data_IF_923798774950
#
_entry.id   IF_923798774950
#
_cell.length_a   1.000
_cell.length_b   1.000
_cell.length_c   1.000
_cell.angle_alpha   90.00
_cell.angle_beta   90.00
_cell.angle_gamma   90.00
#
_symmetry.space_group_name_H-M   'P 1'
#
loop_
_entity.id
_entity.type
_entity.pdbx_description
1 polymer ?
#
# COMPACT_ATOMS: atom_id res chain seq x y z
N UNK A 1 1.78 18.38 8.01
CA UNK A 1 2.69 19.00 8.24
C UNK A 1 2.72 18.09 10.10
N UNK A 2 4.25 17.95 10.56
CA UNK A 2 4.13 17.45 12.05
C UNK A 2 4.60 18.67 13.19
N UNK A 3 4.66 18.66 14.33
CA UNK A 3 5.07 19.54 15.18
C UNK A 3 6.02 20.28 15.35
N UNK A 4 7.36 19.48 14.56
CA UNK A 4 8.66 20.48 14.35
C UNK A 4 8.63 20.92 12.90
N UNK A 5 7.17 20.91 12.36
CA UNK A 5 7.17 22.11 10.93
C UNK A 5 7.84 21.49 9.32
N UNK A 6 7.74 19.84 9.71
CA UNK A 6 8.32 19.19 8.65
C UNK A 6 7.14 18.95 7.82
N UNK A 7 6.98 18.99 6.52
CA UNK A 7 6.14 18.53 5.54
C UNK A 7 6.48 17.75 4.71
N UNK A 8 5.51 16.56 4.48
CA UNK A 8 5.84 15.33 3.64
C UNK A 8 4.80 15.83 2.68
N UNK A 9 4.96 15.23 1.29
CA UNK A 9 4.53 15.35 -0.04
C UNK A 9 5.36 14.83 -1.43
N UNK A 10 4.77 14.12 -2.13
CA UNK A 10 5.60 13.36 -3.25
C UNK A 10 6.49 12.94 -3.06
N UNK A 11 7.53 12.36 -3.53
CA UNK A 11 8.72 11.83 -2.92
C UNK A 11 9.60 12.12 -1.63
N UNK A 12 9.36 13.25 -1.08
CA UNK A 12 10.38 14.01 0.14
C UNK A 12 9.81 14.91 1.34
N UNK A 13 10.25 15.00 1.75
CA UNK A 13 10.06 15.49 3.64
C UNK A 13 11.13 16.91 3.20
N UNK A 14 10.66 17.92 4.61
CA UNK A 14 10.86 19.28 4.74
C UNK A 14 11.89 18.86 5.95
N UNK A 15 13.11 19.78 5.79
CA UNK A 15 13.56 19.29 7.49
C UNK A 15 12.80 20.15 8.32
N UNK A 16 13.31 20.32 9.44
CA UNK A 16 12.40 21.80 10.28
C UNK A 16 12.28 22.83 10.32
N UNK A 17 11.39 23.68 10.50
CA UNK A 17 10.69 24.62 10.19
C UNK A 17 10.46 24.58 8.11
N UNK A 18 10.15 23.63 7.61
CA UNK A 18 9.97 23.24 6.40
C UNK A 18 11.73 24.01 5.34
N UNK A 19 12.38 23.57 6.04
CA UNK A 19 13.71 23.80 5.58
C UNK A 19 14.68 22.27 4.88
N UNK A 20 14.79 22.91 3.44
CA UNK A 20 15.54 21.92 2.63
C UNK A 20 14.45 20.56 2.38
N UNK A 21 15.46 19.53 1.84
CA UNK A 21 13.87 19.01 1.03
C UNK A 21 14.96 17.44 1.04
N UNK A 22 14.82 16.53 1.88
CA UNK A 22 15.28 15.06 2.08
C UNK A 22 14.18 14.21 1.43
N UNK A 23 14.87 13.39 0.42
CA UNK A 23 14.16 12.44 -0.69
C UNK A 23 13.96 11.10 0.24
N UNK A 24 12.30 10.72 0.20
CA UNK A 24 11.80 9.48 1.11
C UNK A 24 12.89 7.72 0.85
N UNK A 25 13.33 7.64 -0.71
CA UNK A 25 13.74 6.44 -1.48
C UNK A 25 12.43 6.14 -2.37
N UNK A 26 12.88 4.89 -2.65
CA UNK A 26 11.51 4.36 -3.01
C UNK A 26 11.55 2.91 -2.52
N UNK A 27 10.38 1.60 -3.06
CA UNK A 27 10.21 0.50 -3.02
C UNK A 27 11.09 -0.14 -4.31
N UNK A 28 11.63 0.58 -5.32
CA UNK A 28 12.23 -0.41 -6.13
C UNK A 28 11.79 0.70 -8.05
N UNK A 29 10.93 1.53 -7.80
CA UNK A 29 10.66 2.26 -9.07
C UNK A 29 10.14 3.85 -8.83
N UNK A 30 10.86 4.36 -9.67
CA UNK A 30 9.73 6.27 -8.89
C UNK A 30 8.48 6.29 -9.11
N UNK A 31 7.64 7.43 -8.68
CA UNK A 31 6.49 7.33 -8.43
C UNK A 31 6.12 7.32 -6.56
N UNK A 32 6.90 7.84 -5.64
CA UNK A 32 6.65 7.95 -4.42
C UNK A 32 5.76 8.81 -3.61
N UNK A 33 4.57 8.79 -3.12
CA UNK A 33 4.01 9.95 -3.01
C UNK A 33 3.27 9.44 -1.38
N UNK A 34 3.47 10.89 -0.94
CA UNK A 34 3.48 10.34 1.09
C UNK A 34 2.36 11.04 0.89
N UNK A 35 1.52 10.77 2.12
CA UNK A 35 0.12 10.83 2.83
C UNK A 35 0.20 11.34 4.08
N UNK A 36 1.15 10.46 5.00
CA UNK A 36 1.21 10.73 6.40
C UNK A 36 2.21 10.95 7.23
N UNK A 37 2.34 12.34 8.32
CA UNK A 37 3.88 12.30 8.76
C UNK A 37 3.25 12.19 10.60
N UNK A 38 4.39 11.52 11.18
CA UNK A 38 4.44 12.07 12.46
C UNK A 38 5.45 12.73 12.88
N UNK A 39 5.35 13.36 14.13
CA UNK A 39 6.40 13.86 15.02
C UNK A 39 7.65 13.27 15.17
N UNK A 40 8.20 11.81 15.37
CA UNK A 40 9.09 11.45 15.36
C UNK A 40 10.07 11.70 13.59
N UNK A 41 8.80 12.45 12.18
CA UNK A 41 9.59 12.67 10.83
C UNK A 41 9.30 11.28 10.54
N UNK A 42 8.38 10.41 10.66
CA UNK A 42 8.07 8.82 9.98
C UNK A 42 7.48 8.97 8.98
N UNK A 43 7.00 8.69 7.75
CA UNK A 43 6.57 8.94 6.45
C UNK A 43 5.80 7.59 5.99
N UNK A 44 4.54 7.88 5.78
CA UNK A 44 3.51 6.78 5.26
C UNK A 44 3.09 7.09 3.75
N UNK A 45 2.97 6.53 3.10
CA UNK A 45 2.24 6.65 1.79
C UNK A 45 2.66 5.14 0.91
N UNK A 46 2.34 5.33 -0.46
CA UNK A 46 2.78 4.57 -1.63
C UNK A 46 3.85 4.46 -2.18
N UNK A 47 4.28 3.78 -2.53
CA UNK A 47 5.34 3.91 -3.74
C UNK A 47 5.18 2.33 -4.26
N UNK A 48 5.60 2.20 -5.94
CA UNK A 48 5.51 1.03 -6.88
C UNK A 48 6.87 0.50 -6.70
N UNK A 49 6.90 -1.14 -6.26
CA UNK A 49 7.71 -1.50 -6.48
C UNK A 49 8.34 -2.22 -7.61
N UNK A 50 10.00 -2.72 -7.89
CA UNK A 50 10.44 -3.15 -9.20
C UNK A 50 9.42 -4.03 -9.99
N UNK A 51 8.43 -4.63 -9.69
CA UNK A 51 6.97 -4.96 -10.81
C UNK A 51 6.38 -4.06 -10.97
N UNK A 52 6.06 -3.09 -10.43
CA UNK A 52 5.23 -1.96 -10.81
C UNK A 52 4.16 -1.64 -10.01
N UNK A 53 4.07 -3.30 -8.91
CA UNK A 53 2.71 -2.66 -8.16
C UNK A 53 2.63 -1.93 -7.25
N UNK A 54 1.57 -1.06 -6.82
CA UNK A 54 2.03 -0.47 -5.39
C UNK A 54 1.38 -0.53 -4.11
N UNK A 55 2.70 -0.48 -3.05
CA UNK A 55 2.81 -1.06 -2.39
C UNK A 55 2.76 0.16 -1.14
N UNK A 56 2.16 -0.04 0.00
CA UNK A 56 2.37 1.13 1.02
C UNK A 56 3.65 1.08 1.88
N UNK A 57 3.92 1.94 2.13
CA UNK A 57 5.20 2.26 2.53
C UNK A 57 5.40 2.65 4.02
N UNK A 58 6.35 2.48 4.84
CA UNK A 58 6.85 3.52 6.08
C UNK A 58 8.08 3.39 6.43
N UNK A 59 8.28 5.01 6.35
CA UNK A 59 9.71 5.15 6.86
C UNK A 59 10.23 5.58 8.58
N UNK A 60 11.83 4.94 8.13
CA UNK A 60 12.17 5.34 10.33
C UNK A 60 12.34 6.78 10.33
N UNK A 61 12.81 7.43 11.53
CA UNK A 61 12.80 8.33 12.05
C UNK A 61 12.85 9.85 10.51
N UNK A 62 13.17 10.96 10.72
CA UNK A 62 12.84 11.86 9.86
C UNK A 62 13.38 11.27 8.17
N UNK A 63 12.35 10.95 7.77
CA UNK A 63 12.07 10.39 6.33
C UNK A 63 13.35 9.17 5.78
N UNK A 64 13.96 8.33 6.51
CA UNK A 64 15.10 7.67 6.27
C UNK A 64 15.18 6.46 6.45
N UNK A 65 15.30 5.50 5.60
CA UNK A 65 14.81 4.42 5.27
C UNK A 65 13.47 3.75 5.33
N UNK A 66 13.09 3.55 3.48
CA UNK A 66 11.78 2.72 3.25
C UNK A 66 11.28 1.60 3.30
N UNK A 67 10.14 1.41 4.21
CA UNK A 67 10.00 -0.07 4.94
C UNK A 67 8.77 -0.15 3.36
N UNK A 68 8.84 -1.42 3.10
CA UNK A 68 7.91 -2.07 2.52
C UNK A 68 6.59 -3.06 3.46
N UNK A 69 5.27 -2.24 3.43
CA UNK A 69 4.69 -2.73 4.94
C UNK A 69 3.67 -3.96 4.55
N UNK A 70 4.00 -4.72 3.23
CA UNK A 70 3.94 -5.85 3.16
C UNK A 70 4.93 -6.99 3.15
N UNK A 71 5.81 -6.38 3.84
CA UNK A 71 7.26 -7.09 4.31
C UNK A 71 7.14 -7.83 5.50
N UNK A 72 6.50 -7.27 6.25
CA UNK A 72 5.99 -7.62 7.40
C UNK A 72 5.14 -8.59 8.40
N UNK A 73 5.47 -9.64 8.97
CA UNK A 73 4.93 -10.54 9.51
C UNK A 73 4.12 -10.35 10.08
N UNK A 74 2.88 -9.55 10.56
CA UNK A 74 1.36 -9.31 11.09
C UNK A 74 0.63 -8.92 9.91
N UNK A 75 0.41 -9.50 8.91
CA UNK A 75 -0.77 -9.06 7.82
C UNK A 75 -0.98 -10.28 7.48
N UNK A 76 -2.46 -10.84 7.83
CA UNK A 76 -3.09 -12.09 7.44
C UNK A 76 -2.87 -12.52 5.88
N UNK A 77 -2.74 -13.35 5.22
CA UNK A 77 -2.93 -14.50 4.37
C UNK A 77 -3.52 -13.43 3.08
N UNK A 78 -2.90 -12.66 2.23
CA UNK A 78 -3.83 -12.97 0.73
C UNK A 78 -4.53 -11.24 0.64
N UNK A 79 -3.83 -10.93 2.03
CA UNK A 79 -4.09 -9.21 2.03
C UNK A 79 -2.71 -8.72 1.33
N UNK A 80 -3.25 -6.90 0.30
CA UNK A 80 -2.06 -6.54 0.25
C UNK A 80 -2.43 -4.88 0.25
N UNK A 81 -1.64 -4.30 1.36
CA UNK A 81 -2.04 -2.91 1.48
C UNK A 81 -1.30 -2.36 0.88
N UNK A 82 -2.24 -1.23 -0.03
CA UNK A 82 -1.70 -0.68 -1.26
C UNK A 82 -1.75 0.98 -1.22
N UNK A 83 -1.95 1.50 0.03
CA UNK A 83 -1.44 3.01 0.44
C UNK A 83 -1.44 2.87 2.19
N UNK A 84 -1.24 3.65 2.55
CA UNK A 84 -1.30 4.25 4.26
C UNK A 84 -1.30 5.74 4.08
N UNK A 85 -2.74 5.61 4.31
CA UNK A 85 -3.44 7.25 4.45
C UNK A 85 -2.72 8.14 5.60
N UNK A 86 -2.25 7.68 6.74
CA UNK A 86 -2.31 8.49 8.29
C UNK A 86 -1.03 7.57 8.64
N UNK A 87 -0.42 8.39 9.53
CA UNK A 87 0.22 8.03 10.64
C UNK A 87 0.42 8.34 12.49
N UNK A 88 0.14 7.79 13.30
CA UNK A 88 -0.14 8.79 14.67
C UNK A 88 1.20 8.63 15.32
N UNK A 89 1.50 9.48 16.31
CA UNK A 89 2.94 9.43 17.23
C UNK A 89 3.17 8.25 17.65
N UNK A 90 2.33 7.52 18.09
CA UNK A 90 2.62 5.92 18.33
C UNK A 90 2.61 4.64 17.81
N UNK A 91 3.38 5.47 16.12
CA UNK A 91 3.75 4.63 14.70
C UNK A 91 2.42 4.25 14.48
N UNK A 92 1.16 3.70 14.90
CA UNK A 92 -0.08 3.15 14.27
C UNK A 92 -0.26 3.87 12.85
N UNK A 93 -0.39 3.54 11.72
CA UNK A 93 -0.83 3.45 10.51
C UNK A 93 -2.21 3.04 10.13
N UNK A 94 -3.11 4.05 9.29
CA UNK A 94 -4.18 3.35 8.73
C UNK A 94 -3.94 3.11 7.28
N UNK A 95 -4.15 2.24 6.98
CA UNK A 95 -4.02 1.49 5.35
C UNK A 95 -5.35 1.04 4.61
N UNK A 96 -5.15 1.15 3.17
CA UNK A 96 -5.89 0.36 2.51
C UNK A 96 -5.47 -0.83 1.71
N UNK A 97 -6.31 -1.65 1.93
CA UNK A 97 -6.25 -3.46 1.52
C UNK A 97 -6.64 -3.75 0.46
N UNK A 98 -6.39 -4.38 -0.49
CA UNK A 98 -6.96 -5.44 -1.65
C UNK A 98 -6.79 -6.48 -1.07
N UNK A 99 -7.59 -7.46 -1.79
CA UNK A 99 -7.03 -8.76 -2.03
C UNK A 99 -5.69 -9.13 -3.01
N UNK A 100 -4.70 -10.20 -2.89
CA UNK A 100 -4.25 -10.33 -3.68
C UNK A 100 -4.44 -11.04 -4.92
N UNK A 101 -3.69 -10.71 -6.29
CA UNK A 101 -4.61 -11.38 -6.99
C UNK A 101 -4.59 -12.79 -7.81
N UNK A 102 -4.25 -13.30 -7.12
CA UNK A 102 -4.71 -14.97 -6.63
C UNK A 102 -5.79 -15.17 -6.16
N UNK A 103 -6.22 -14.54 -5.53
CA UNK A 103 -7.41 -14.50 -4.71
C UNK A 103 -8.91 -14.14 -6.03
N UNK A 104 -8.52 -12.91 -6.65
CA UNK A 104 -9.06 -12.92 -7.70
C UNK A 104 -9.29 -13.80 -8.85
N UNK A 105 -8.13 -14.54 -9.14
CA UNK A 105 -7.99 -15.82 -9.84
C UNK A 105 -8.76 -16.59 -9.70
N UNK A 106 -9.01 -16.36 -8.56
CA UNK A 106 -9.53 -18.02 -8.14
C UNK A 106 -10.91 -17.60 -7.93
N UNK A 107 -11.33 -16.60 -7.53
CA UNK A 107 -12.36 -16.56 -7.78
C UNK A 107 -13.21 -16.06 -9.26
N UNK A 108 -12.30 -15.57 -10.28
CA UNK A 108 -12.94 -15.82 -11.64
C UNK A 108 -12.90 -17.46 -11.55
N UNK A 109 -12.34 -17.97 -11.72
CA UNK A 109 -12.19 -19.41 -12.00
C UNK A 109 -13.22 -20.31 -11.31
N UNK A 110 -13.80 -19.75 -10.09
CA UNK A 110 -15.06 -19.85 -9.78
C UNK A 110 -16.33 -19.69 -10.20
N UNK A 111 -16.63 -18.77 -10.47
CA UNK A 111 -17.21 -17.67 -11.47
C UNK A 111 -16.97 -18.52 -12.75
N UNK A 112 -16.94 -19.19 -13.68
CA UNK A 112 -16.54 -19.81 -14.78
C UNK A 112 -17.00 -21.05 -14.53
N UNK A 113 -16.51 -22.19 -13.12
CA UNK A 113 -16.86 -23.01 -13.37
C UNK A 113 -18.53 -23.15 -12.92
N UNK A 114 -18.91 -22.28 -12.42
CA UNK A 114 -20.56 -22.06 -11.71
C UNK A 114 -21.41 -21.55 -13.41
N UNK A 115 -20.81 -21.09 -13.81
CA UNK A 115 -21.27 -20.88 -15.11
C UNK A 115 -21.09 -22.29 -16.41
N UNK A 116 -20.35 -22.58 -16.34
CA UNK A 116 -20.03 -23.92 -17.10
C UNK A 116 -21.25 -24.93 -17.04
N UNK A 117 -21.49 -25.09 -15.17
CA UNK A 117 -22.50 -26.13 -14.61
C UNK A 117 -23.92 -25.70 -15.17
N UNK A 118 -24.16 -24.41 -14.82
CA UNK A 118 -25.26 -23.98 -15.57
C UNK A 118 -25.64 -24.07 -16.39
N UNK A 119 -24.98 -23.87 -17.45
CA UNK A 119 -24.70 -24.05 -19.49
C UNK A 119 -25.28 -25.83 -19.43
N UNK A 120 -24.13 -26.57 -18.76
CA UNK A 120 -24.75 -27.93 -18.89
C UNK A 120 -26.00 -28.36 -18.76
N UNK A 121 -26.19 -27.59 -17.55
CA UNK A 121 -27.83 -28.21 -16.50
C UNK A 121 -28.75 -28.07 -17.39
N UNK A 122 -28.47 -26.41 -17.97
CA UNK A 122 -29.67 -26.08 -19.53
C UNK A 122 -29.76 -27.18 -20.58
N UNK A 123 -28.43 -27.59 -21.26
CA UNK A 123 -28.52 -27.99 -22.19
C UNK A 123 -29.34 -29.59 -21.74
N UNK A 124 -29.18 -30.11 -20.69
CA UNK A 124 -29.59 -31.39 -20.21
C UNK A 124 -31.25 -31.13 -19.92
N UNK A 125 -31.94 -30.12 -19.89
CA UNK A 125 -33.30 -30.04 -19.60
C UNK A 125 -33.79 -28.83 -20.35
N UNK A 126 -34.12 -29.05 -21.78
CA UNK A 126 -34.42 -27.80 -22.92
C UNK A 126 -35.85 -27.01 -22.34
N UNK A 127 -37.08 -27.97 -21.82
CA UNK A 127 -38.40 -27.30 -21.72
C UNK A 127 -39.14 -28.28 -22.58
#
# INVERSE_FOLDING_TARGET
MNASGQVAGGAGITGPNGVGITALGNLGRLGTDAEGINDAGQVVGNSPTVSGNIHAFVTGPNGVGMTDLNSLDFLPDGLLLTNAVDINNRGQIIATSVPEPETYALLLAGLGLVGFMARRKKAENPG
#
